data_IF_000940638596
#
_entry.id   IF_000940638596
#
_cell.length_a   1.000
_cell.length_b   1.000
_cell.length_c   1.000
_cell.angle_alpha   90.00
_cell.angle_beta   90.00
_cell.angle_gamma   90.00
#
_symmetry.space_group_name_H-M   'P 1'
#
loop_
_entity.id
_entity.type
_entity.pdbx_description
1 polymer ?
#
# COMPACT_ATOMS: atom_id res chain seq x y z
N UNK A 1 34.83 -16.88 -15.09
CA UNK A 1 34.15 -17.86 -14.01
C UNK A 1 34.01 -16.78 -13.03
N UNK A 2 32.51 -15.89 -12.83
CA UNK A 2 32.38 -14.68 -11.78
C UNK A 2 31.30 -15.85 -10.79
N UNK A 3 32.10 -15.37 -9.80
CA UNK A 3 31.30 -15.65 -8.71
C UNK A 3 29.79 -15.31 -8.08
N UNK A 4 28.68 -15.37 -8.91
CA UNK A 4 27.52 -14.66 -8.46
C UNK A 4 27.63 -15.05 -6.73
N UNK A 5 27.20 -13.83 -6.01
CA UNK A 5 26.77 -14.03 -4.65
C UNK A 5 25.62 -14.48 -4.25
N UNK A 6 24.90 -15.21 -4.94
CA UNK A 6 23.72 -15.92 -4.94
C UNK A 6 23.37 -17.56 -4.38
N UNK A 7 23.98 -17.06 -2.73
CA UNK A 7 23.29 -18.39 -1.94
C UNK A 7 21.27 -18.73 -1.46
N UNK A 8 21.30 -19.76 -1.97
CA UNK A 8 19.48 -19.89 -1.86
C UNK A 8 19.54 -20.07 -0.02
N UNK A 9 19.10 -19.10 0.64
CA UNK A 9 18.78 -19.15 2.34
C UNK A 9 17.13 -19.59 2.47
N UNK A 10 16.61 -20.62 3.00
CA UNK A 10 15.78 -21.29 3.65
C UNK A 10 14.50 -20.30 4.18
N UNK A 11 13.55 -20.38 4.31
CA UNK A 11 11.97 -20.45 5.01
C UNK A 11 12.59 -19.44 6.34
N UNK A 12 11.38 -18.20 6.05
CA UNK A 12 11.34 -17.40 7.27
C UNK A 12 11.14 -15.69 6.33
N UNK A 13 10.04 -15.29 6.36
CA UNK A 13 9.77 -13.86 6.31
C UNK A 13 10.57 -12.77 6.46
N UNK A 14 10.86 -12.23 5.30
CA UNK A 14 12.13 -10.85 5.24
C UNK A 14 11.14 -9.79 4.92
N UNK A 15 11.24 -8.96 6.30
CA UNK A 15 10.90 -7.77 5.75
C UNK A 15 12.57 -6.96 5.29
N UNK A 16 12.74 -6.44 4.44
CA UNK A 16 14.26 -5.51 3.76
C UNK A 16 13.45 -4.39 4.93
N UNK A 17 14.56 -4.20 5.81
CA UNK A 17 15.20 -3.50 7.20
C UNK A 17 16.45 -2.77 6.37
N UNK A 18 16.16 -1.32 5.75
CA UNK A 18 17.25 -0.54 5.01
C UNK A 18 17.65 0.43 5.65
N UNK A 19 18.89 0.54 6.47
CA UNK A 19 19.34 1.85 7.01
C UNK A 19 20.80 1.78 6.56
N UNK A 20 21.03 2.44 5.23
CA UNK A 20 22.40 3.60 5.65
C UNK A 20 21.74 4.45 6.82
N UNK A 21 20.97 5.91 6.39
CA UNK A 21 21.98 7.02 6.80
C UNK A 21 20.18 8.01 6.96
N UNK A 22 19.52 7.91 7.11
CA UNK A 22 18.52 8.89 7.78
C UNK A 22 17.18 9.03 6.94
N UNK A 23 16.98 7.97 5.95
CA UNK A 23 15.53 8.30 5.73
C UNK A 23 15.16 7.03 5.96
N UNK A 24 13.87 8.36 6.74
CA UNK A 24 12.53 7.71 7.71
C UNK A 24 12.07 7.02 7.03
N UNK A 25 11.86 5.92 7.08
CA UNK A 25 10.78 4.97 5.74
C UNK A 25 9.08 5.84 5.76
N UNK A 26 9.07 6.61 4.74
CA UNK A 26 7.56 7.09 4.74
C UNK A 26 7.21 5.41 3.91
N UNK A 27 6.30 4.40 4.71
CA UNK A 27 5.73 3.56 3.96
C UNK A 27 4.39 3.78 3.72
N UNK A 28 3.86 4.13 2.01
CA UNK A 28 2.46 4.41 1.82
C UNK A 28 2.47 2.17 2.03
N UNK A 29 2.56 2.00 3.63
CA UNK A 29 1.87 0.94 3.60
C UNK A 29 0.62 0.43 3.02
N UNK A 30 0.71 -0.10 1.59
CA UNK A 30 -0.09 -0.95 1.14
C UNK A 30 -0.29 -1.92 2.09
N UNK A 31 -1.83 -1.96 2.87
CA UNK A 31 -2.01 -2.51 4.06
C UNK A 31 -1.25 -4.29 3.91
N UNK A 32 -0.21 -4.33 4.83
CA UNK A 32 -0.48 -5.84 5.03
C UNK A 32 -1.94 -5.75 6.01
N UNK A 33 -2.55 -6.34 5.31
CA UNK A 33 -4.23 -6.39 6.11
C UNK A 33 -3.92 -7.38 7.38
N UNK A 34 -4.20 -6.77 8.82
CA UNK A 34 -4.24 -6.96 10.09
C UNK A 34 -5.16 -8.31 10.32
N UNK A 35 -5.46 -9.05 8.87
CA UNK A 35 -7.10 -9.97 9.16
C UNK A 35 -8.04 -9.86 8.25
N UNK A 36 -8.62 -10.58 6.88
CA UNK A 36 -9.79 -10.44 6.06
C UNK A 36 -10.93 -9.43 6.91
N UNK A 37 -11.37 -9.25 7.38
CA UNK A 37 -12.62 -8.14 8.25
C UNK A 37 -11.99 -6.81 8.27
N UNK A 38 -10.43 -6.33 8.10
CA UNK A 38 -10.56 -5.03 8.07
C UNK A 38 -10.73 -5.00 6.01
N UNK A 39 -10.34 -5.33 5.45
CA UNK A 39 -11.20 -5.46 3.86
C UNK A 39 -12.39 -3.91 3.75
N UNK A 40 -12.19 -3.50 2.49
CA UNK A 40 -13.36 -2.59 1.85
C UNK A 40 -14.38 -3.74 1.65
N UNK A 41 -15.39 -3.74 1.38
CA UNK A 41 -16.30 -4.21 1.03
C UNK A 41 -16.19 -5.21 -0.45
N UNK A 42 -15.57 -4.35 -1.60
CA UNK A 42 -14.86 -5.31 -2.59
C UNK A 42 -13.85 -5.54 -2.80
N UNK A 43 -12.78 -5.56 -2.22
CA UNK A 43 -11.83 -6.31 -2.18
C UNK A 43 -11.71 -7.54 -1.81
N UNK A 44 -12.54 -8.50 -1.52
CA UNK A 44 -12.51 -10.05 -1.69
C UNK A 44 -12.90 -10.40 -2.76
N UNK A 45 -13.74 -10.00 -3.82
CA UNK A 45 -14.52 -10.17 -5.54
C UNK A 45 -13.31 -9.76 -6.35
N UNK A 46 -12.62 -8.38 -5.64
CA UNK A 46 -11.70 -7.85 -6.64
C UNK A 46 -10.49 -8.61 -6.85
N UNK A 47 -10.23 -9.36 -5.92
CA UNK A 47 -8.87 -10.29 -5.96
C UNK A 47 -8.73 -11.72 -6.65
N UNK A 48 -10.02 -12.28 -6.90
CA UNK A 48 -10.28 -12.74 -7.90
C UNK A 48 -10.47 -12.47 -8.91
N UNK A 49 -10.78 -11.68 -9.30
CA UNK A 49 -10.59 -10.91 -10.80
C UNK A 49 -9.41 -10.53 -11.36
N UNK A 50 -8.26 -9.49 -10.39
CA UNK A 50 -7.15 -9.58 -10.43
C UNK A 50 -6.11 -10.51 -11.00
N UNK A 51 -6.33 -11.87 -10.78
CA UNK A 51 -5.51 -12.55 -10.92
C UNK A 51 -6.74 -13.93 -11.94
N UNK A 52 -7.53 -13.24 -12.71
CA UNK A 52 -8.47 -14.26 -13.65
C UNK A 52 -7.07 -15.23 -14.63
N UNK A 53 -7.69 -15.82 -15.12
CA UNK A 53 -7.06 -16.22 -16.64
C UNK A 53 -7.55 -15.41 -17.62
N UNK A 54 -8.87 -15.26 -17.75
CA UNK A 54 -8.99 -14.36 -18.93
C UNK A 54 -9.05 -13.17 -18.85
N UNK A 55 -7.65 -12.37 -19.89
CA UNK A 55 -7.78 -11.49 -19.83
C UNK A 55 -8.29 -10.77 -20.42
N UNK A 56 -9.56 -10.41 -20.67
CA UNK A 56 -10.54 -9.43 -20.34
C UNK A 56 -11.12 -9.22 -19.26
N UNK A 57 -11.24 -10.19 -18.51
CA UNK A 57 -12.27 -9.91 -17.09
C UNK A 57 -10.80 -9.50 -16.21
N UNK A 58 -9.98 -10.14 -16.53
CA UNK A 58 -8.14 -9.37 -15.63
C UNK A 58 -8.14 -7.89 -15.75
N UNK A 59 -8.66 -7.64 -17.01
CA UNK A 59 -8.05 -6.26 -17.76
C UNK A 59 -9.10 -5.34 -17.13
N UNK A 60 -10.07 -6.12 -17.02
CA UNK A 60 -11.66 -4.48 -16.30
C UNK A 60 -11.19 -4.58 -14.95
N UNK A 61 -11.06 -5.68 -14.57
CA UNK A 61 -10.57 -5.62 -12.93
C UNK A 61 -9.57 -4.88 -12.76
N UNK A 62 -8.68 -4.48 -13.32
CA UNK A 62 -7.39 -3.39 -13.05
C UNK A 62 -7.62 -1.93 -13.56
N UNK A 63 -8.88 -1.39 -14.19
CA UNK A 63 -8.88 -0.65 -14.36
C UNK A 63 -10.13 -0.17 -13.42
N UNK A 64 -11.25 -1.31 -13.31
CA UNK A 64 -11.89 -0.75 -11.93
C UNK A 64 -11.64 -0.11 -10.45
N UNK A 65 -9.94 -1.46 -10.25
CA UNK A 65 -9.04 -1.38 -9.30
C UNK A 65 -8.05 0.18 -8.80
N UNK A 66 -7.82 0.75 -10.31
CA UNK A 66 -7.56 1.39 -9.94
C UNK A 66 -8.10 2.88 -9.97
N UNK A 67 -9.63 3.04 -10.92
CA UNK A 67 -10.35 3.88 -10.79
C UNK A 67 -10.38 4.38 -9.18
N UNK A 68 -11.25 3.24 -8.67
CA UNK A 68 -11.20 2.74 -7.27
C UNK A 68 -9.68 3.57 -6.10
N UNK A 69 -8.70 3.42 -6.75
CA UNK A 69 -7.85 4.31 -6.01
C UNK A 69 -7.45 5.90 -5.74
N UNK A 70 -8.68 6.77 -6.54
CA UNK A 70 -8.84 8.18 -6.38
C UNK A 70 -10.34 8.89 -6.21
N UNK A 71 -10.26 9.88 -5.47
CA UNK A 71 -12.01 10.04 -5.68
C UNK A 71 -11.64 11.21 -6.98
N UNK A 72 -10.40 11.45 -7.26
CA UNK A 72 -10.84 11.88 -8.84
C UNK A 72 -9.92 11.58 -9.16
N UNK A 73 -10.21 11.09 -10.71
CA UNK A 73 -9.37 10.32 -11.76
C UNK A 73 -7.81 11.41 -12.09
N UNK A 74 -6.79 11.05 -12.24
CA UNK A 74 -5.56 11.67 -12.29
C UNK A 74 -5.68 12.32 -13.73
N UNK A 75 -5.08 13.00 -14.18
CA UNK A 75 -4.68 13.46 -15.82
C UNK A 75 -4.65 11.50 -16.98
N UNK A 76 -5.84 11.91 -18.12
CA UNK A 76 -5.57 10.95 -18.33
C UNK A 76 -4.45 9.88 -19.03
N UNK A 77 -3.67 10.69 -19.40
CA UNK A 77 -1.85 10.46 -19.80
C UNK A 77 -1.28 9.19 -18.31
N UNK A 78 -1.65 10.21 -17.63
CA UNK A 78 -1.44 9.27 -16.34
C UNK A 78 -1.83 7.99 -16.13
N UNK A 79 -3.45 8.17 -15.94
CA UNK A 79 -4.27 7.10 -16.03
C UNK A 79 -3.92 5.67 -16.76
N UNK A 80 -3.36 6.00 -18.12
CA UNK A 80 -3.26 5.52 -18.95
C UNK A 80 -1.95 5.06 -19.06
N UNK A 81 -1.18 5.37 -18.29
CA UNK A 81 0.47 4.91 -17.78
C UNK A 81 0.10 4.22 -16.52
N UNK A 82 -0.69 4.21 -15.38
CA UNK A 82 -0.64 3.37 -14.59
C UNK A 82 -1.54 2.41 -14.86
N UNK A 83 -2.74 2.04 -15.85
CA UNK A 83 -2.92 0.95 -16.31
C UNK A 83 -1.87 -0.17 -16.67
N UNK A 84 -1.27 0.17 -17.70
CA UNK A 84 -0.01 -0.51 -18.29
C UNK A 84 0.70 -0.76 -17.57
N UNK A 85 1.13 -0.36 -16.35
CA UNK A 85 2.34 -1.05 -15.72
C UNK A 85 1.91 -1.93 -14.59
N UNK A 86 0.34 -1.58 -14.00
CA UNK A 86 -0.24 -2.22 -12.87
C UNK A 86 -0.66 -3.38 -13.67
N UNK A 87 -1.02 -3.71 -15.25
CA UNK A 87 -1.61 -4.93 -16.17
C UNK A 87 -0.41 -5.64 -16.43
N UNK A 88 0.94 -5.27 -16.13
CA UNK A 88 2.13 -5.95 -16.49
C UNK A 88 2.14 -6.60 -15.43
N UNK A 89 1.99 -6.48 -13.98
CA UNK A 89 1.62 -7.30 -12.70
C UNK A 89 2.12 -8.75 -13.08
N UNK A 90 2.63 -9.45 -12.77
CA UNK A 90 2.52 -11.30 -12.93
C UNK A 90 1.38 -11.79 -12.20
N UNK A 91 0.16 -12.45 -12.81
CA UNK A 91 -0.61 -13.02 -11.61
C UNK A 91 -0.17 -13.77 -10.88
N UNK A 92 0.86 -14.76 -10.71
CA UNK A 92 1.34 -15.01 -9.64
C UNK A 92 1.43 -14.15 -8.00
N UNK A 93 1.57 -13.01 -8.06
CA UNK A 93 2.04 -11.88 -7.94
C UNK A 93 0.95 -11.83 -7.13
N UNK A 94 -0.40 -11.41 -8.08
CA UNK A 94 -1.51 -11.04 -7.53
C UNK A 94 -1.92 -12.08 -6.78
N UNK A 95 -1.86 -13.46 -6.91
CA UNK A 95 -2.45 -14.58 -5.93
C UNK A 95 -1.72 -14.98 -4.86
N UNK A 96 -0.60 -14.75 -4.79
CA UNK A 96 0.44 -14.42 -3.72
C UNK A 96 -0.04 -13.17 -2.66
N UNK A 97 -0.71 -12.00 -2.96
CA UNK A 97 -0.36 -10.69 -1.94
C UNK A 97 -1.39 -11.56 -0.91
N UNK A 98 -2.81 -12.19 -1.21
CA UNK A 98 -4.05 -12.79 -0.15
C UNK A 98 -2.97 -13.04 0.78
N UNK A 99 -1.84 -14.44 0.43
CA UNK A 99 -1.15 -15.31 1.66
C UNK A 99 0.04 -14.63 2.57
N UNK A 100 0.19 -13.24 1.94
CA UNK A 100 0.76 -12.53 2.76
C UNK A 100 0.07 -12.53 4.36
N UNK A 101 0.89 -12.96 5.21
CA UNK A 101 0.65 -13.00 6.72
C UNK A 101 0.81 -11.61 7.53
N UNK A 102 -0.13 -11.08 7.92
CA UNK A 102 0.55 -9.67 9.16
C UNK A 102 0.65 -10.04 10.49
N UNK A 103 1.51 -11.41 10.54
CA UNK A 103 2.33 -11.77 11.92
C UNK A 103 3.55 -10.77 12.17
N UNK A 104 3.40 -10.69 13.54
CA UNK A 104 4.66 -9.70 14.36
C UNK A 104 4.52 -8.38 14.01
N UNK A 105 3.39 -7.89 12.77
CA UNK A 105 3.40 -6.35 12.64
C UNK A 105 2.90 -5.27 13.53
N UNK A 106 2.42 -6.17 14.29
CA UNK A 106 1.78 -5.05 15.35
C UNK A 106 2.90 -4.47 16.34
N UNK A 107 3.26 -5.78 16.71
CA UNK A 107 4.84 -5.46 17.68
C UNK A 107 5.90 -4.34 16.81
N UNK A 108 6.20 -4.84 15.26
CA UNK A 108 7.00 -3.83 14.68
C UNK A 108 6.53 -2.15 14.76
N UNK A 109 5.34 -2.06 14.70
CA UNK A 109 4.26 -1.09 14.49
C UNK A 109 4.47 -0.14 15.97
N UNK A 110 4.46 -1.09 17.03
CA UNK A 110 4.28 -0.54 18.41
C UNK A 110 5.58 -0.15 18.45
N UNK A 111 6.73 -0.18 17.89
CA UNK A 111 8.08 0.07 18.71
C UNK A 111 8.96 1.45 17.51
N UNK A 112 8.41 1.78 16.46
CA UNK A 112 8.55 3.15 15.62
C UNK A 112 8.32 4.02 16.21
N UNK A 113 9.84 4.97 16.48
CA UNK A 113 9.25 5.92 17.10
C UNK A 113 8.87 6.99 16.46
N UNK A 114 8.68 7.46 15.30
CA UNK A 114 8.23 8.55 14.49
C UNK A 114 7.10 8.33 13.83
N UNK A 115 5.51 8.05 13.83
CA UNK A 115 4.97 7.87 12.49
C UNK A 115 4.06 9.02 12.03
N UNK A 116 4.00 9.02 10.77
CA UNK A 116 2.50 9.65 10.10
C UNK A 116 1.88 8.61 8.92
N UNK A 117 0.70 8.73 9.39
CA UNK A 117 -0.18 8.02 8.68
C UNK A 117 -0.87 8.77 8.14
N UNK A 118 -1.07 8.96 6.94
CA UNK A 118 -1.77 9.80 5.55
C UNK A 118 -3.31 9.04 5.34
N UNK A 119 -4.28 9.17 5.61
CA UNK A 119 -5.28 8.96 4.99
C UNK A 119 -6.23 9.59 3.95
N UNK A 120 -6.89 9.22 3.36
CA UNK A 120 -7.89 10.05 2.31
C UNK A 120 -9.13 9.40 2.60
N UNK A 121 -10.30 10.40 3.09
CA UNK A 121 -12.14 10.27 3.55
C UNK A 121 -12.73 9.68 2.53
N UNK A 122 -12.14 9.54 1.37
CA UNK A 122 -12.95 8.67 -0.21
C UNK A 122 -12.48 7.58 -0.42
N UNK A 123 -11.43 7.37 0.83
CA UNK A 123 -11.12 5.99 0.78
C UNK A 123 -12.05 4.30 0.41
N UNK A 124 -11.94 3.65 -0.72
CA UNK A 124 -12.85 2.66 -1.13
C UNK A 124 -12.06 1.04 -0.47
N UNK A 125 -11.07 0.88 -0.76
CA UNK A 125 -9.77 0.01 -0.61
C UNK A 125 -10.09 -1.20 0.34
N UNK A 126 -9.91 0.24 1.69
CA UNK A 126 -9.33 -0.55 3.09
C UNK A 126 -10.05 0.51 4.23
N UNK A 127 -10.38 -0.49 4.96
CA UNK A 127 -10.99 0.55 6.14
C UNK A 127 -10.74 1.57 7.23
N UNK A 128 -11.41 2.32 7.51
CA UNK A 128 -10.77 3.19 8.34
C UNK A 128 -10.10 3.03 9.61
N UNK A 129 -10.48 1.74 10.18
CA UNK A 129 -9.77 0.60 11.46
C UNK A 129 -8.66 0.13 11.30
N UNK A 130 -7.92 0.03 9.53
CA UNK A 130 -6.92 -0.29 9.55
C UNK A 130 -6.34 0.53 10.07
N UNK A 131 -6.27 2.07 9.76
CA UNK A 131 -5.50 3.30 10.03
C UNK A 131 -5.18 3.55 11.71
N UNK A 132 -6.54 3.41 11.71
CA UNK A 132 -6.94 3.23 13.53
C UNK A 132 -5.93 1.93 14.21
N UNK A 133 -6.01 1.02 14.05
CA UNK A 133 -5.21 -0.07 14.57
C UNK A 133 -3.78 0.52 14.78
N UNK A 134 -3.26 1.12 13.57
CA UNK A 134 -1.83 1.65 14.06
C UNK A 134 -1.54 2.53 14.86
N UNK A 135 -2.47 3.93 15.24
CA UNK A 135 -2.42 4.44 15.96
C UNK A 135 -2.80 4.16 17.63
N UNK A 136 -3.60 3.64 17.59
CA UNK A 136 -4.53 2.67 19.11
C UNK A 136 -3.23 2.06 19.56
N UNK A 137 -2.19 1.12 18.54
CA UNK A 137 -0.80 0.32 19.16
C UNK A 137 0.40 1.40 19.16
N UNK A 138 0.54 2.48 18.42
CA UNK A 138 1.75 3.24 18.65
C UNK A 138 1.36 4.55 19.40
N UNK A 139 1.87 5.11 20.65
CA UNK A 139 1.30 6.27 21.08
C UNK A 139 2.47 7.60 19.95
N UNK A 140 3.38 7.47 19.48
CA UNK A 140 4.26 8.33 18.64
C UNK A 140 3.28 8.48 17.22
N UNK A 141 2.35 7.61 16.91
CA UNK A 141 1.50 7.53 15.56
C UNK A 141 0.60 8.69 15.38
N UNK A 142 1.16 9.40 14.29
CA UNK A 142 0.08 10.79 14.11
C UNK A 142 -1.10 10.31 12.94
N UNK A 143 -2.04 10.30 12.47
CA UNK A 143 -3.36 10.75 11.43
C UNK A 143 -3.42 11.88 11.02
N UNK A 144 -3.12 11.50 9.48
CA UNK A 144 -3.22 12.68 8.80
C UNK A 144 -4.42 12.52 7.90
N UNK A 145 -5.83 13.38 8.04
CA UNK A 145 -6.79 12.65 7.26
C UNK A 145 -6.74 14.22 6.05
N UNK A 146 -7.08 13.49 5.02
CA UNK A 146 -7.17 14.53 3.21
C UNK A 146 -8.48 14.31 3.04
N UNK A 147 -9.00 15.36 2.91
CA UNK A 147 -10.02 15.49 2.61
C UNK A 147 -10.70 15.96 1.32
N UNK A 148 -11.41 14.99 0.65
CA UNK A 148 -11.77 14.69 -0.62
C UNK A 148 -10.49 13.88 -1.46
N UNK A 149 -9.89 13.03 -0.85
CA UNK A 149 -8.69 12.50 -1.55
C UNK A 149 -9.21 10.68 -0.86
N UNK A 150 -8.94 10.08 -1.93
CA UNK A 150 -9.37 7.95 -1.71
C UNK A 150 -7.69 7.75 -1.33
N UNK A 151 -7.39 6.88 -1.73
CA UNK A 151 -5.91 5.42 -1.56
C UNK A 151 -5.15 6.55 -1.88
N UNK A 152 -4.80 7.61 -2.90
CA UNK A 152 -3.41 7.83 -3.29
C UNK A 152 -3.30 9.33 -2.86
N UNK A 153 -3.27 9.70 -1.14
CA UNK A 153 -3.22 11.52 -1.43
C UNK A 153 -2.11 12.22 -1.74
N UNK A 154 -1.29 10.96 -1.99
CA UNK A 154 0.40 11.65 -2.63
C UNK A 154 -0.18 12.14 -3.48
N UNK A 155 -0.71 11.52 -4.68
CA UNK A 155 -1.32 12.11 -5.73
C UNK A 155 -2.17 12.64 -6.05
N UNK A 156 -3.39 12.74 -5.38
CA UNK A 156 -4.52 13.97 -5.16
C UNK A 156 -4.41 15.06 -4.41
N UNK A 157 -3.23 15.31 -3.27
CA UNK A 157 -3.00 16.78 -2.63
C UNK A 157 -1.62 16.62 -2.24
N UNK A 158 -0.65 16.31 -3.93
CA UNK A 158 0.72 16.30 -3.78
C UNK A 158 1.58 17.58 -3.04
N UNK A 159 0.74 18.38 -2.90
CA UNK A 159 1.32 19.98 -2.36
C UNK A 159 1.51 19.88 -1.02
N UNK A 160 -0.14 18.98 -0.65
CA UNK A 160 -0.14 19.05 1.10
C UNK A 160 0.76 17.49 1.60
N UNK A 161 0.74 16.61 0.82
CA UNK A 161 1.57 15.34 0.76
C UNK A 161 3.20 15.72 1.10
N UNK A 162 3.69 16.42 0.04
CA UNK A 162 5.06 16.44 0.49
C UNK A 162 5.32 17.44 1.42
N UNK A 163 4.73 18.35 1.62
CA UNK A 163 4.95 19.57 2.91
C UNK A 163 5.39 18.66 3.84
N UNK A 164 4.10 17.98 4.57
CA UNK A 164 3.30 17.00 5.62
C UNK A 164 4.76 15.84 5.53
N UNK A 165 5.25 15.44 4.78
CA UNK A 165 6.20 14.30 4.44
C UNK A 165 7.88 15.17 4.47
N UNK A 166 8.02 16.42 3.75
CA UNK A 166 9.46 16.91 4.36
C UNK A 166 9.52 17.20 5.23
N UNK A 167 8.27 17.72 6.25
CA UNK A 167 8.43 18.38 7.63
C UNK A 167 8.42 16.82 8.52
N UNK A 168 8.27 15.63 7.91
CA UNK A 168 8.53 14.63 9.53
C UNK A 168 9.50 14.01 9.11
N UNK A 169 9.99 14.00 7.81
CA UNK A 169 11.91 13.84 7.20
C UNK A 169 12.57 14.63 8.55
N UNK A 170 12.25 15.89 8.69
CA UNK A 170 13.11 16.80 9.03
C UNK A 170 13.55 16.64 10.86
N UNK A 171 12.76 15.73 11.60
CA UNK A 171 12.08 15.77 12.84
C UNK A 171 10.83 16.41 13.30
#
# INVERSE_FOLDING_TARGET
>A
MSDSPYQPALEGHRFNVYRPDGLTLAAAGYGVVSGPELLGQAAPAQRELLSSLDLATRTEAYASFLADCFAVPPPESDFRRMLVFNGMVPREVQQAVPTLGSDGLDEVWAKVPRLLVSWGDEERHTRFEMSHRVIDLNPAARMSIYEGAAHAPFHERPERFNRELAAFAKG
#
